data_IF_189007514907
#
_entry.id   IF_189007514907
#
_cell.length_a   1.000
_cell.length_b   1.000
_cell.length_c   1.000
_cell.angle_alpha   90.00
_cell.angle_beta   90.00
_cell.angle_gamma   90.00
#
_symmetry.space_group_name_H-M   'P 1'
#
loop_
_entity.id
_entity.type
_entity.pdbx_description
1 polymer ?
#
# COMPACT_ATOMS: atom_id res chain seq x y z
N UNK A 1 -11.88 14.60 21.91
CA UNK A 1 -12.42 14.28 21.09
C UNK A 1 -11.28 13.67 20.60
N UNK A 2 -11.97 12.01 20.39
CA UNK A 2 -10.39 11.06 19.74
C UNK A 2 -10.24 11.24 18.26
N UNK A 3 -8.87 11.53 18.16
CA UNK A 3 -8.59 11.71 17.04
C UNK A 3 -8.45 10.76 16.03
N UNK A 4 -8.43 10.46 14.68
CA UNK A 4 -8.65 9.77 14.18
C UNK A 4 -8.27 8.22 14.38
N UNK A 5 -9.70 7.30 14.07
CA UNK A 5 -9.19 5.84 14.68
C UNK A 5 -9.02 5.09 13.37
N UNK A 6 -7.70 4.67 13.30
CA UNK A 6 -7.34 3.86 12.40
C UNK A 6 -7.62 2.47 12.88
N UNK A 7 -8.85 1.60 12.01
CA UNK A 7 -8.66 0.32 12.49
C UNK A 7 -8.24 -0.59 11.45
N UNK A 8 -7.16 -1.05 12.01
CA UNK A 8 -6.64 -2.39 11.03
C UNK A 8 -7.64 -3.14 10.70
N UNK A 9 -7.80 -3.39 9.63
CA UNK A 9 -8.86 -4.30 8.52
C UNK A 9 -7.96 -5.32 8.13
N UNK A 10 -7.86 -6.41 9.26
CA UNK A 10 -7.83 -7.74 8.41
C UNK A 10 -9.08 -8.53 7.61
N UNK A 11 -8.92 -8.77 6.84
CA UNK A 11 -9.78 -9.52 5.84
C UNK A 11 -10.02 -10.95 6.73
N UNK A 12 -11.08 -11.59 7.73
CA UNK A 12 -11.48 -12.76 8.24
C UNK A 12 -12.12 -13.52 6.82
N UNK A 13 -11.61 -14.42 6.81
CA UNK A 13 -12.32 -15.74 6.33
C UNK A 13 -13.41 -15.98 6.36
N UNK A 14 -14.54 -15.30 5.69
CA UNK A 14 -15.61 -16.57 5.65
C UNK A 14 -16.18 -16.53 3.43
N UNK A 15 -15.02 -17.90 3.63
CA UNK A 15 -15.24 -18.12 2.14
C UNK A 15 -16.04 -18.67 1.25
N UNK A 16 -17.62 -18.58 2.02
CA UNK A 16 -18.60 -18.68 1.13
C UNK A 16 -19.96 -17.34 1.02
N UNK A 17 -20.46 -16.81 0.74
CA UNK A 17 -21.64 -16.25 0.70
C UNK A 17 -21.45 -14.14 1.19
N UNK A 18 -21.69 -13.32 0.31
CA UNK A 18 -21.91 -11.85 0.24
C UNK A 18 -22.07 -11.51 1.45
N UNK A 19 -21.08 -11.54 2.70
CA UNK A 19 -21.11 -10.24 3.64
C UNK A 19 -19.90 -10.07 3.93
N UNK A 20 -18.94 -9.42 3.46
CA UNK A 20 -17.70 -9.28 4.47
C UNK A 20 -17.73 -8.91 5.52
N UNK A 21 -17.50 -9.40 6.51
CA UNK A 21 -16.55 -9.00 8.05
C UNK A 21 -15.57 -8.59 8.19
N UNK A 22 -15.55 -7.44 8.68
CA UNK A 22 -14.21 -6.60 8.46
C UNK A 22 -14.39 -6.78 10.59
N UNK A 23 -13.33 -7.44 11.17
CA UNK A 23 -13.24 -7.37 12.45
C UNK A 23 -11.91 -6.32 12.78
N UNK A 24 -12.45 -5.18 13.24
CA UNK A 24 -11.69 -4.07 13.49
C UNK A 24 -10.70 -4.93 14.70
N UNK A 25 -9.53 -5.24 14.71
CA UNK A 25 -8.26 -5.29 15.54
C UNK A 25 -8.19 -5.24 16.63
N UNK A 26 -8.40 -3.28 16.14
CA UNK A 26 -8.01 -2.76 17.29
C UNK A 26 -8.07 -1.30 16.59
N UNK A 27 -8.50 0.21 17.17
CA UNK A 27 -8.19 1.97 17.05
C UNK A 27 -7.00 1.83 17.69
N UNK A 28 -6.17 2.43 16.10
CA UNK A 28 -5.28 3.40 16.73
C UNK A 28 -5.28 4.62 16.40
N UNK A 29 -4.84 5.55 17.18
CA UNK A 29 -5.20 6.92 17.68
C UNK A 29 -3.72 7.71 16.68
N UNK A 30 -4.37 7.67 15.44
CA UNK A 30 -3.24 8.70 14.86
C UNK A 30 -2.89 10.29 14.62
N UNK A 31 -2.06 10.80 14.89
CA UNK A 31 -1.49 12.18 15.43
C UNK A 31 -2.59 13.17 13.86
N UNK A 32 -2.68 13.97 13.64
CA UNK A 32 -3.27 15.09 12.52
C UNK A 32 -2.09 14.68 11.24
N UNK A 33 -1.04 14.15 11.80
CA UNK A 33 -0.38 14.34 10.32
C UNK A 33 0.49 12.83 9.91
N UNK A 34 -0.32 11.72 10.77
CA UNK A 34 0.18 10.80 10.81
C UNK A 34 -1.01 10.04 9.51
N UNK A 35 -0.55 8.90 8.31
CA UNK A 35 -1.29 8.27 7.90
C UNK A 35 -0.56 7.11 7.84
N UNK A 36 -2.02 5.90 7.71
CA UNK A 36 -1.08 4.44 7.29
C UNK A 36 -0.72 4.82 5.53
N UNK A 37 0.45 4.03 5.62
CA UNK A 37 0.34 3.52 3.99
C UNK A 37 0.91 1.86 3.89
N UNK A 38 0.04 1.95 2.31
CA UNK A 38 0.16 -0.22 2.12
C UNK A 38 1.26 -0.14 1.43
N UNK A 39 2.03 -1.29 1.67
CA UNK A 39 3.26 -2.24 1.23
C UNK A 39 1.94 -3.00 0.16
N UNK A 40 2.47 -2.92 -1.12
CA UNK A 40 1.74 -4.10 -1.58
C UNK A 40 2.25 -5.31 -1.95
N UNK A 41 1.95 -6.05 -0.61
CA UNK A 41 2.32 -7.36 -0.51
C UNK A 41 0.61 -7.61 0.25
N UNK A 42 0.44 -9.04 -0.15
CA UNK A 42 -0.91 -9.98 0.19
C UNK A 42 -0.07 -11.00 1.10
N UNK A 43 -0.81 -11.16 2.43
CA UNK A 43 -0.21 -12.18 3.23
C UNK A 43 -1.41 -13.01 3.07
N UNK A 44 -1.43 -14.14 3.28
CA UNK A 44 -2.28 -15.44 3.62
C UNK A 44 -1.80 -16.50 4.98
N UNK A 45 -2.35 -15.76 6.32
CA UNK A 45 -1.57 -16.24 7.25
C UNK A 45 -0.12 -16.23 7.38
N UNK A 46 0.97 -16.55 7.67
CA UNK A 46 2.23 -16.14 7.59
C UNK A 46 3.73 -16.06 6.68
N UNK A 47 2.29 -16.26 5.41
CA UNK A 47 2.96 -16.88 3.98
C UNK A 47 2.92 -15.19 2.74
N UNK A 48 3.36 -14.73 2.51
CA UNK A 48 3.14 -13.70 1.32
C UNK A 48 2.77 -14.69 0.03
N UNK A 49 1.45 -14.54 -0.21
CA UNK A 49 1.21 -15.19 -1.70
C UNK A 49 1.20 -13.82 -2.54
N UNK A 50 1.45 -12.59 -2.79
CA UNK A 50 1.58 -11.64 -4.00
C UNK A 50 2.36 -10.58 -3.17
N UNK A 51 3.49 -10.72 -4.35
CA UNK A 51 4.22 -9.07 -4.05
C UNK A 51 4.11 -8.37 -5.16
N UNK A 52 4.44 -6.93 -4.53
CA UNK A 52 4.49 -6.00 -5.71
C UNK A 52 5.09 -5.89 -7.02
N UNK A 53 5.52 -6.86 -7.61
CA UNK A 53 5.58 -7.48 -9.21
C UNK A 53 5.09 -8.69 -9.41
N UNK A 54 4.09 -9.16 -8.90
CA UNK A 54 3.54 -10.18 -8.96
C UNK A 54 2.57 -10.09 -9.87
N UNK A 55 2.54 -10.82 -10.90
CA UNK A 55 1.32 -10.81 -12.16
C UNK A 55 0.08 -11.97 -11.98
N UNK A 56 -1.22 -12.31 -12.35
CA UNK A 56 -1.80 -13.17 -12.11
C UNK A 56 -1.06 -14.51 -12.94
N UNK A 57 -0.53 -14.63 -13.85
CA UNK A 57 -0.19 -15.38 -14.52
C UNK A 57 1.07 -16.48 -13.95
N UNK A 58 1.18 -15.45 -12.97
CA UNK A 58 3.08 -16.27 -12.35
C UNK A 58 1.92 -17.14 -11.13
N UNK A 59 1.05 -16.87 -10.21
CA UNK A 59 0.33 -17.77 -9.33
C UNK A 59 0.21 -19.20 -10.21
N UNK A 60 0.56 -19.95 -9.35
CA UNK A 60 0.32 -21.38 -9.52
C UNK A 60 -1.21 -21.97 -9.86
N UNK A 61 -1.75 -22.05 -11.24
CA UNK A 61 -2.98 -22.73 -11.51
C UNK A 61 -3.45 -23.88 -10.77
N UNK A 62 -4.56 -23.56 -9.66
CA UNK A 62 -5.35 -24.55 -8.97
C UNK A 62 -4.98 -24.67 -7.67
N UNK A 63 -4.61 -23.60 -7.61
CA UNK A 63 -3.66 -24.20 -5.76
C UNK A 63 -4.75 -22.40 -5.17
N UNK A 64 -4.21 -22.79 -3.70
CA UNK A 64 -5.01 -22.23 -2.74
C UNK A 64 -4.47 -20.08 -2.84
N UNK A 65 -3.39 -20.47 -3.00
CA UNK A 65 -3.13 -19.36 -3.50
C UNK A 65 -3.35 -18.43 -4.40
N UNK A 66 -3.78 -18.70 -6.00
CA UNK A 66 -4.67 -18.53 -6.67
C UNK A 66 -6.17 -17.97 -6.26
N UNK A 67 -6.88 -18.86 -5.72
CA UNK A 67 -7.94 -18.43 -5.05
C UNK A 67 -8.43 -17.46 -3.70
N UNK A 68 -6.81 -17.23 -3.21
CA UNK A 68 -6.87 -16.04 -2.23
C UNK A 68 -6.22 -15.38 -2.65
N UNK A 69 -5.39 -15.03 -3.72
CA UNK A 69 -5.51 -13.49 -4.44
C UNK A 69 -6.58 -12.78 -5.33
N UNK A 70 -7.22 -13.74 -5.84
CA UNK A 70 -8.46 -13.46 -6.56
C UNK A 70 -9.67 -12.94 -5.69
N UNK A 71 -9.99 -13.56 -5.06
CA UNK A 71 -10.59 -13.32 -3.40
C UNK A 71 -10.39 -11.93 -2.98
N UNK A 72 -8.87 -11.29 -2.78
CA UNK A 72 -8.88 -10.49 -1.91
C UNK A 72 -8.44 -9.12 -3.28
N UNK A 73 -8.47 -9.43 -4.52
CA UNK A 73 -8.14 -8.56 -5.20
C UNK A 73 -9.80 -8.40 -5.68
N UNK A 74 -10.22 -8.81 -5.66
CA UNK A 74 -12.07 -8.34 -5.70
C UNK A 74 -12.72 -7.91 -3.97
N UNK A 75 -11.49 -7.52 -3.13
CA UNK A 75 -12.08 -6.64 -2.24
C UNK A 75 -11.14 -5.60 -1.87
N UNK A 76 -9.98 -5.11 -2.76
CA UNK A 76 -9.04 -4.48 -2.54
C UNK A 76 -9.55 -2.74 -2.53
N UNK A 77 -10.40 -2.78 -3.51
CA UNK A 77 -10.84 -0.87 -3.44
C UNK A 77 -11.49 -0.70 -1.77
N UNK A 78 -12.65 -1.88 -1.33
CA UNK A 78 -13.08 -1.49 0.32
C UNK A 78 -11.73 -1.64 1.16
N UNK A 79 -10.77 -2.72 0.64
CA UNK A 79 -9.75 -2.47 1.76
C UNK A 79 -9.07 -0.62 1.94
N UNK A 80 -8.22 -0.44 0.56
CA UNK A 80 -7.88 0.94 0.24
C UNK A 80 -8.44 2.21 1.18
N UNK A 81 -10.15 1.99 0.73
CA UNK A 81 -11.08 2.85 1.09
C UNK A 81 -10.82 2.90 2.97
N UNK A 82 -10.71 1.72 3.20
CA UNK A 82 -10.97 1.38 4.43
C UNK A 82 -10.18 2.07 5.96
N UNK A 83 -8.72 1.86 4.94
CA UNK A 83 -7.00 2.11 5.38
C UNK A 83 -7.38 4.04 5.45
N UNK A 84 -7.58 4.40 4.16
CA UNK A 84 -7.94 6.19 3.92
C UNK A 84 -8.88 6.80 4.62
N UNK A 85 -10.34 6.43 5.02
CA UNK A 85 -11.05 6.84 5.22
C UNK A 85 -11.22 6.74 7.10
N UNK A 86 -10.40 6.25 7.89
CA UNK A 86 -10.35 6.06 9.17
C UNK A 86 -11.04 7.30 10.42
N UNK A 87 -10.56 8.52 9.36
CA UNK A 87 -10.72 9.65 10.43
C UNK A 87 -12.24 9.73 9.50
N UNK A 88 -12.99 9.88 9.13
CA UNK A 88 -13.80 9.82 8.55
C UNK A 88 -15.17 9.49 8.52
N UNK A 89 -14.97 8.12 8.94
CA UNK A 89 -16.09 7.15 8.90
C UNK A 89 -16.75 7.40 10.35
N UNK A 90 -18.04 8.05 11.29
CA UNK A 90 -18.83 7.39 12.04
C UNK A 90 -19.24 5.96 12.08
N UNK A 91 -18.32 5.48 13.59
CA UNK A 91 -19.08 4.07 13.71
C UNK A 91 -20.58 3.93 14.34
N UNK A 92 -21.16 3.29 14.20
CA UNK A 92 -22.53 3.08 15.22
C UNK A 92 -23.74 3.85 14.93
N UNK A 93 -23.40 4.87 13.50
CA UNK A 93 -24.81 5.30 13.67
C UNK A 93 -25.33 5.30 11.99
N UNK A 94 -26.64 4.13 11.94
CA UNK A 94 -27.13 3.87 10.77
C UNK A 94 -27.62 4.87 9.74
N UNK A 95 -27.43 6.24 10.00
CA UNK A 95 -28.01 7.04 9.08
C UNK A 95 -26.57 7.40 8.15
N UNK A 96 -25.37 7.55 8.74
CA UNK A 96 -24.36 7.54 7.89
C UNK A 96 -23.71 6.17 7.09
N UNK A 97 -23.69 4.94 8.01
CA UNK A 97 -23.37 4.48 7.21
C UNK A 97 -24.58 3.83 5.90
N UNK A 98 -25.65 4.36 5.53
CA UNK A 98 -26.92 4.20 4.75
C UNK A 98 -26.46 5.25 3.69
N UNK A 99 -26.13 6.08 4.52
CA UNK A 99 -25.51 7.41 3.08
C UNK A 99 -23.71 6.70 2.30
N UNK A 100 -23.34 6.02 3.41
CA UNK A 100 -21.74 5.62 2.73
C UNK A 100 -22.22 4.41 1.54
N UNK A 101 -23.07 3.29 2.06
CA UNK A 101 -23.60 2.51 1.20
C UNK A 101 -24.05 2.97 -0.74
N UNK A 102 -25.14 4.29 -0.05
CA UNK A 102 -25.85 4.25 -1.08
C UNK A 102 -24.91 5.14 -2.02
N UNK A 103 -24.06 6.37 -1.70
CA UNK A 103 -22.86 6.52 -2.51
C UNK A 103 -21.97 5.70 -2.94
N UNK A 104 -21.53 5.31 -1.91
CA UNK A 104 -20.12 4.42 -2.62
C UNK A 104 -19.88 2.48 -2.61
N UNK A 105 -21.24 2.16 -2.07
CA UNK A 105 -21.02 0.98 -2.36
C UNK A 105 -21.17 0.05 -4.09
N UNK A 106 -21.99 0.57 -5.09
CA UNK A 106 -22.10 0.43 -5.95
C UNK A 106 -20.95 0.74 -7.17
N UNK A 107 -20.16 2.02 -6.76
CA UNK A 107 -19.01 2.66 -7.14
C UNK A 107 -17.93 1.69 -6.53
N UNK A 108 -17.98 1.40 -5.60
CA UNK A 108 -16.83 0.27 -5.30
C UNK A 108 -16.64 -0.86 -5.97
N UNK A 109 -18.29 -1.46 -5.60
CA UNK A 109 -18.23 -2.90 -6.77
C UNK A 109 -17.68 -3.33 -8.59
N UNK A 110 -18.33 -1.84 -9.04
CA UNK A 110 -17.23 -1.81 -10.17
C UNK A 110 -15.86 -1.56 -10.51
N UNK A 111 -15.39 -0.98 -9.19
CA UNK A 111 -13.75 -0.76 -9.30
C UNK A 111 -13.30 -2.43 -9.14
N UNK A 112 -14.11 -3.26 -8.57
CA UNK A 112 -13.48 -4.42 -7.74
C UNK A 112 -13.74 -5.34 -8.95
N UNK A 113 -14.61 -5.43 -9.63
CA UNK A 113 -14.50 -5.96 -10.86
C UNK A 113 -14.00 -5.80 -12.29
N UNK A 114 -13.67 -4.69 -12.00
CA UNK A 114 -12.71 -3.69 -13.01
C UNK A 114 -11.48 -4.09 -12.52
N UNK A 115 -10.58 -4.31 -11.06
CA UNK A 115 -9.37 -4.62 -10.77
C UNK A 115 -9.07 -5.97 -11.08
N UNK A 116 -10.46 -7.09 -10.60
CA UNK A 116 -10.13 -8.68 -10.74
C UNK A 116 -9.84 -8.87 -12.43
N UNK A 117 -10.72 -8.13 -13.01
CA UNK A 117 -10.13 -8.16 -15.18
C UNK A 117 -9.46 -8.38 -14.79
N UNK A 118 -9.02 -6.94 -14.97
CA UNK A 118 -7.51 -6.04 -15.19
C UNK A 118 -6.34 -7.27 -15.14
N UNK A 119 -6.66 -7.93 -13.27
CA UNK A 119 -5.25 -8.48 -12.83
C UNK A 119 -5.63 -9.97 -13.46
N UNK A 120 -6.72 -10.91 -13.73
CA UNK A 120 -6.77 -12.00 -14.22
C UNK A 120 -6.30 -12.22 -15.35
N UNK A 121 -6.24 -11.19 -16.44
CA UNK A 121 -5.60 -11.38 -17.59
C UNK A 121 -4.41 -10.86 -17.33
N UNK A 122 -4.09 -10.87 -16.32
CA UNK A 122 -2.46 -10.65 -16.19
C UNK A 122 -1.91 -9.30 -17.24
N UNK A 123 -2.46 -8.54 -17.10
CA UNK A 123 -2.10 -7.23 -17.83
C UNK A 123 -0.92 -6.59 -17.08
N UNK A 124 -1.08 -6.33 -15.56
CA UNK A 124 -0.91 -5.67 -14.63
C UNK A 124 -0.14 -6.30 -13.66
N UNK A 125 1.03 -6.16 -12.94
CA UNK A 125 1.70 -6.69 -11.84
C UNK A 125 0.31 -5.89 -10.61
N UNK A 126 0.83 -6.66 -9.11
CA UNK A 126 0.05 -6.05 -7.82
C UNK A 126 0.06 -4.92 -7.69
N UNK A 127 1.26 -3.99 -7.78
CA UNK A 127 1.36 -2.41 -7.51
C UNK A 127 0.94 -1.94 -8.50
N UNK A 128 1.06 -2.16 -9.93
CA UNK A 128 0.16 -1.84 -10.84
C UNK A 128 -1.17 -1.45 -10.67
N UNK A 129 -1.80 -2.63 -10.50
CA UNK A 129 -3.08 -2.15 -9.94
C UNK A 129 -3.64 -1.81 -8.62
N UNK A 130 -2.68 -1.93 -7.94
CA UNK A 130 -2.78 -0.88 -6.52
C UNK A 130 -3.12 0.46 -6.82
N UNK A 131 -2.21 0.82 -8.06
CA UNK A 131 -2.02 1.99 -7.84
C UNK A 131 -3.63 2.75 -8.58
N UNK A 132 -3.73 1.57 -9.70
CA UNK A 132 -5.16 2.02 -10.74
C UNK A 132 -6.31 1.92 -9.57
N UNK A 133 -6.39 1.05 -8.46
CA UNK A 133 -7.17 1.04 -7.77
C UNK A 133 -7.51 2.53 -6.80
N UNK A 134 -6.14 3.11 -6.44
CA UNK A 134 -6.26 4.57 -6.58
C UNK A 134 -6.79 5.54 -6.99
N UNK A 135 -5.89 5.38 -8.19
CA UNK A 135 -6.84 6.24 -9.24
C UNK A 135 -7.97 6.16 -9.50
N UNK A 136 -8.88 4.89 -9.31
CA UNK A 136 -10.14 5.15 -9.48
C UNK A 136 -11.13 5.33 -8.54
N UNK A 137 -10.69 5.04 -7.23
CA UNK A 137 -11.22 5.42 -5.74
C UNK A 137 -11.09 7.03 -5.65
N UNK A 138 -9.68 7.27 -5.97
CA UNK A 138 -10.08 9.10 -5.48
C UNK A 138 -10.32 9.94 -6.15
N UNK A 139 -10.28 9.37 -8.08
CA UNK A 139 -10.79 10.39 -9.18
C UNK A 139 -9.67 11.91 -9.17
N UNK A 140 -8.35 11.71 -8.54
CA UNK A 140 -8.20 12.94 -7.97
C UNK A 140 -7.75 14.46 -9.18
N UNK A 141 -7.81 13.63 -10.54
CA UNK A 141 -8.19 14.46 -11.89
C UNK A 141 -9.30 14.37 -12.69
N UNK A 142 -10.30 14.11 -12.10
CA UNK A 142 -11.39 14.77 -12.28
C UNK A 142 -12.50 15.97 -11.58
N UNK A 143 -13.18 16.89 -12.36
CA UNK A 143 -13.52 17.92 -11.81
C UNK A 143 -14.12 17.95 -10.50
N UNK A 144 -13.97 18.35 -9.73
CA UNK A 144 -13.93 18.07 -8.21
C UNK A 144 -15.65 18.32 -8.13
N UNK A 145 -16.38 18.18 -8.36
CA UNK A 145 -18.01 18.48 -8.21
C UNK A 145 -18.45 17.52 -8.80
N UNK A 146 -17.38 16.46 -9.10
CA UNK A 146 -18.35 15.11 -9.77
C UNK A 146 -17.94 14.03 -9.59
N UNK A 147 -16.92 14.03 -8.51
CA UNK A 147 -15.82 13.47 -7.74
C UNK A 147 -16.53 12.39 -6.77
N UNK A 148 -16.33 11.12 -6.52
CA UNK A 148 -17.34 10.84 -5.98
C UNK A 148 -17.07 10.65 -4.40
N UNK A 149 -16.10 11.05 -3.70
CA UNK A 149 -15.77 11.57 -2.72
C UNK A 149 -16.37 12.79 -1.93
N UNK A 150 -15.80 14.38 -2.90
CA UNK A 150 -17.05 15.15 -3.04
C UNK A 150 -18.36 15.09 -3.10
N UNK A 151 -18.89 14.09 -3.54
CA UNK A 151 -20.29 13.52 -3.30
C UNK A 151 -21.19 13.25 -1.72
N UNK A 152 -19.87 12.30 -1.53
CA UNK A 152 -20.15 11.67 -0.45
C UNK A 152 -19.91 12.87 0.64
N UNK A 153 -18.93 13.75 0.71
CA UNK A 153 -18.78 15.15 1.81
C UNK A 153 -19.87 15.68 1.62
N UNK A 154 -20.34 16.31 0.48
CA UNK A 154 -21.57 16.94 0.35
C UNK A 154 -23.00 16.26 1.29
N UNK A 155 -22.94 15.01 1.24
CA UNK A 155 -24.04 14.36 1.74
C UNK A 155 -23.89 13.99 3.14
N UNK A 156 -23.04 14.11 3.91
CA UNK A 156 -22.28 14.08 5.05
C UNK A 156 -23.41 15.23 5.40
N UNK A 157 -22.55 16.41 4.96
CA UNK A 157 -22.60 17.96 5.63
C UNK A 157 -24.56 17.99 5.36
N UNK A 158 -24.85 18.01 4.27
CA UNK A 158 -26.31 18.21 3.96
C UNK A 158 -27.06 17.22 4.95
N UNK A 159 -26.71 15.66 5.71
CA UNK A 159 -27.32 15.10 6.97
C UNK A 159 -27.00 15.75 8.17
N UNK A 160 -26.20 16.67 8.31
CA UNK A 160 -25.22 16.95 9.70
C UNK A 160 -26.58 18.18 9.68
N UNK A 161 -26.32 18.92 8.77
CA UNK A 161 -27.26 19.99 8.75
C UNK A 161 -28.93 19.93 9.22
N UNK A 162 -29.31 18.93 8.49
CA UNK A 162 -30.81 18.37 8.84
C UNK A 162 -30.65 18.02 10.63
N UNK A 163 -29.80 17.17 11.00
CA UNK A 163 -29.88 16.55 12.46
C UNK A 163 -29.58 17.84 13.10
N UNK A 164 -29.02 18.69 13.16
CA UNK A 164 -29.09 20.67 13.71
C UNK A 164 -30.25 20.97 13.32
N UNK A 165 -31.16 20.62 12.53
CA UNK A 165 -32.17 21.44 12.42
C UNK A 165 -33.30 20.81 13.13
N UNK A 166 -33.40 19.18 13.07
CA UNK A 166 -34.18 18.39 13.73
C UNK A 166 -34.21 18.55 15.36
N UNK A 167 -33.16 19.49 16.01
CA UNK A 167 -32.87 19.67 17.59
C UNK A 167 -33.86 20.51 18.10
N UNK A 168 -35.38 19.58 19.08
CA UNK A 168 -35.92 20.54 19.52
C UNK A 168 -35.34 21.37 20.81
N UNK A 169 -36.76 22.46 21.19
CA UNK A 169 -36.46 23.06 22.06
C UNK A 169 -36.93 22.81 23.65
N UNK A 170 -37.45 21.54 23.40
CA UNK A 170 -37.44 20.88 24.50
C UNK A 170 -36.66 19.69 25.03
N UNK A 171 -35.62 19.91 24.48
CA UNK A 171 -34.02 18.79 25.11
C UNK A 171 -33.11 19.83 25.99
N UNK A 172 -32.95 18.84 26.93
CA UNK A 172 -31.98 19.37 27.96
C UNK A 172 -30.48 19.89 27.14
N UNK A 173 -30.06 20.98 28.01
CA UNK A 173 -28.70 21.61 27.54
C UNK A 173 -27.66 20.36 27.02
N UNK A 174 -27.59 19.49 28.02
CA UNK A 174 -26.22 18.69 27.94
C UNK A 174 -26.63 17.65 26.81
N UNK A 175 -27.87 17.54 26.51
CA UNK A 175 -27.83 16.43 25.33
C UNK A 175 -27.93 17.19 23.87
N UNK A 176 -28.32 18.57 24.24
CA UNK A 176 -28.45 19.45 22.82
C UNK A 176 -26.92 20.03 22.90
N UNK A 177 -26.00 19.95 23.36
CA UNK A 177 -24.63 20.30 22.95
C UNK A 177 -23.98 19.12 22.43
N UNK A 178 -24.18 17.56 23.34
CA UNK A 178 -23.51 16.70 22.51
C UNK A 178 -24.24 16.43 21.13
N UNK A 179 -25.50 16.82 20.94
CA UNK A 179 -25.84 16.49 19.55
C UNK A 179 -25.25 17.44 18.17
N UNK A 180 -25.03 18.53 19.19
CA UNK A 180 -24.59 19.81 18.44
C UNK A 180 -22.58 19.33 17.76
N UNK A 181 -22.17 18.49 18.68
CA UNK A 181 -20.81 18.51 18.87
C UNK A 181 -20.80 17.21 17.88
N UNK A 182 -21.70 16.50 17.84
CA UNK A 182 -21.72 15.18 16.89
C UNK A 182 -22.46 15.45 15.21
N UNK A 183 -22.99 16.70 15.15
CA UNK A 183 -23.17 17.23 13.93
C UNK A 183 -22.04 17.86 12.89
N UNK A 184 -21.27 18.76 14.34
CA UNK A 184 -19.73 19.91 14.10
C UNK A 184 -19.14 18.77 13.10
N UNK A 185 -19.11 17.24 13.57
CA UNK A 185 -17.65 16.13 14.15
C UNK A 185 -17.93 15.82 12.19
N UNK A 186 -19.75 15.49 12.31
CA UNK A 186 -19.94 14.68 10.93
C UNK A 186 -19.74 16.28 9.60
N UNK A 187 -19.58 17.18 10.18
CA UNK A 187 -19.37 18.70 9.12
C UNK A 187 -17.82 18.05 8.48
N UNK A 188 -17.21 18.09 9.94
CA UNK A 188 -15.39 18.23 9.37
C UNK A 188 -15.13 17.07 8.67
N UNK A 189 -15.82 15.77 9.09
CA UNK A 189 -15.71 14.81 8.30
C UNK A 189 -16.10 14.87 6.75
N UNK A 190 -17.43 15.59 6.63
CA UNK A 190 -17.29 16.10 5.16
C UNK A 190 -17.00 16.57 4.77
N UNK A 191 -16.07 17.88 4.94
CA UNK A 191 -15.01 18.88 4.00
C UNK A 191 -13.87 17.46 3.94
N UNK A 192 -13.94 16.96 4.85
CA UNK A 192 -12.08 16.18 4.49
C UNK A 192 -12.71 15.32 3.58
N UNK A 193 -13.44 14.69 2.79
CA UNK A 193 -13.83 14.02 1.72
C UNK A 193 -14.24 14.88 0.68
N UNK A 194 -14.50 16.08 0.72
CA UNK A 194 -14.54 17.10 -0.22
C UNK A 194 -12.82 17.74 -0.22
N UNK A 195 -12.25 17.45 0.12
CA UNK A 195 -10.58 18.15 0.21
C UNK A 195 -9.95 17.30 -0.75
N UNK A 196 -9.70 17.70 -2.28
CA UNK A 196 -8.80 17.23 -3.20
C UNK A 196 -7.72 17.26 -3.21
N UNK A 197 -7.23 18.10 -2.41
CA UNK A 197 -5.48 17.96 -2.46
C UNK A 197 -4.99 16.88 -1.19
N UNK A 198 -5.48 16.91 -0.25
CA UNK A 198 -5.84 15.80 0.92
C UNK A 198 -5.59 14.60 0.49
N UNK A 199 -6.35 13.88 -0.77
CA UNK A 199 -6.52 12.67 -1.58
C UNK A 199 -5.59 12.46 -2.36
N UNK A 200 -4.92 13.94 -3.04
CA UNK A 200 -3.77 13.64 -3.97
C UNK A 200 -2.30 13.62 -3.20
N UNK A 201 -2.47 14.34 -1.96
CA UNK A 201 -1.01 13.58 -1.13
C UNK A 201 -1.07 12.60 -0.74
N UNK A 202 -2.34 11.86 -0.13
CA UNK A 202 -2.68 10.04 0.21
C UNK A 202 -2.37 9.46 -1.02
N UNK A 203 -2.48 9.99 -2.29
CA UNK A 203 -2.27 9.09 -3.86
C UNK A 203 -0.85 9.01 -4.31
N UNK A 204 -0.09 10.73 -3.72
CA UNK A 204 1.08 10.73 -4.05
C UNK A 204 1.93 9.90 -2.83
N UNK A 205 1.77 9.75 -2.00
CA UNK A 205 2.73 9.05 -0.99
C UNK A 205 2.30 7.47 -1.47
N UNK A 206 1.21 6.98 -1.55
CA UNK A 206 0.99 5.59 -1.90
C UNK A 206 2.00 5.08 -3.28
N UNK A 207 1.55 5.81 -4.09
CA UNK A 207 2.39 5.67 -5.16
C UNK A 207 3.99 5.80 -4.95
N UNK A 208 4.36 6.96 -4.14
CA UNK A 208 5.77 6.09 -3.93
C UNK A 208 6.28 5.15 -3.25
N UNK A 209 5.33 4.75 -2.28
CA UNK A 209 5.72 3.55 -1.22
C UNK A 209 5.53 2.59 -2.22
N UNK A 210 4.28 2.15 -2.86
CA UNK A 210 4.72 1.24 -4.24
C UNK A 210 5.75 0.90 -5.01
N UNK A 211 5.80 1.85 -5.60
CA UNK A 211 7.13 1.88 -6.22
C UNK A 211 8.52 1.94 -5.79
N UNK A 212 9.08 2.33 -4.57
CA UNK A 212 9.78 1.97 -3.64
C UNK A 212 9.97 0.34 -3.09
N UNK A 213 8.80 -0.24 -3.18
CA UNK A 213 8.08 -1.66 -2.76
C UNK A 213 8.25 -2.39 -4.16
N UNK A 214 7.97 -2.10 -5.11
CA UNK A 214 8.08 -2.85 -6.89
C UNK A 214 9.82 -2.87 -6.99
N UNK A 215 10.42 -1.55 -6.44
CA UNK A 215 11.55 -1.54 -7.09
C UNK A 215 12.80 -2.33 -5.84
N UNK A 216 12.17 -2.34 -4.83
CA UNK A 216 13.32 -3.33 -3.61
C UNK A 216 12.94 -4.90 -3.88
N UNK A 217 11.65 -5.22 -4.06
CA UNK A 217 11.40 -6.52 -4.55
C UNK A 217 11.74 -6.86 -5.85
N UNK A 218 12.26 -6.49 -6.61
CA UNK A 218 13.03 -6.93 -7.91
C UNK A 218 14.65 -6.81 -7.99
N UNK A 219 15.10 -6.19 -6.59
CA UNK A 219 16.32 -5.97 -6.55
C UNK A 219 17.17 -6.61 -5.17
N UNK A 220 16.62 -7.09 -4.73
CA UNK A 220 17.19 -7.38 -3.20
C UNK A 220 17.63 -9.14 -3.65
N UNK A 221 18.75 -9.72 -2.87
CA UNK A 221 18.74 -11.31 -2.25
C UNK A 221 17.37 -12.22 -2.12
N UNK A 222 17.25 -13.16 -2.07
CA UNK A 222 16.48 -13.83 -1.71
C UNK A 222 16.54 -13.98 -0.29
N UNK A 223 17.87 -14.10 0.64
CA UNK A 223 17.57 -13.90 1.67
C UNK A 223 17.24 -12.47 2.62
N UNK A 224 17.34 -11.74 1.95
CA UNK A 224 17.10 -9.93 2.18
C UNK A 224 15.55 -10.02 2.38
N UNK A 225 14.98 -10.62 1.00
CA UNK A 225 13.20 -10.74 0.72
C UNK A 225 13.15 -11.76 1.89
N UNK A 226 13.32 -12.50 2.47
CA UNK A 226 12.87 -13.18 3.34
C UNK A 226 12.93 -13.02 4.57
N UNK A 227 13.56 -12.03 4.71
CA UNK A 227 13.99 -11.11 6.09
C UNK A 227 12.75 -10.08 6.07
N UNK A 228 12.34 -9.34 4.77
CA UNK A 228 11.37 -8.27 5.26
C UNK A 228 9.66 -9.12 5.21
N UNK A 229 9.82 -10.20 4.52
CA UNK A 229 8.86 -11.16 4.92
C UNK A 229 8.39 -11.70 6.12
N UNK A 230 9.65 -12.17 6.87
CA UNK A 230 9.18 -12.32 8.16
C UNK A 230 9.33 -11.02 9.48
N UNK A 231 9.55 -9.80 8.71
CA UNK A 231 9.19 -8.66 9.97
C UNK A 231 8.28 -8.02 9.61
N UNK A 232 7.50 -8.22 9.18
CA UNK A 232 6.23 -7.45 8.74
C UNK A 232 5.46 -7.12 10.21
N UNK A 233 4.95 -5.64 9.60
CA UNK A 233 4.71 -5.01 10.91
C UNK A 233 3.51 -5.13 11.20
N UNK A 234 1.99 -5.31 10.08
CA UNK A 234 1.03 -6.11 10.40
C UNK A 234 0.90 -7.32 10.98
N UNK A 235 1.85 -8.40 10.98
CA UNK A 235 1.62 -9.35 11.52
C UNK A 235 2.14 -9.07 13.18
N UNK A 236 3.03 -8.68 13.59
CA UNK A 236 3.48 -8.20 15.08
C UNK A 236 2.09 -7.79 16.12
N UNK A 237 1.51 -6.23 14.84
CA UNK A 237 0.36 -5.98 15.54
C UNK A 237 -0.72 -7.19 15.69
N UNK A 238 -0.97 -7.33 14.26
CA UNK A 238 -2.12 -9.25 15.09
C UNK A 238 -1.60 -9.62 15.96
N UNK A 239 -0.14 -10.43 16.04
CA UNK A 239 0.63 -11.29 17.68
C UNK A 239 0.12 -10.48 19.21
N UNK A 240 0.45 -9.12 19.02
CA UNK A 240 0.28 -7.95 19.89
C UNK A 240 -1.56 -8.35 20.77
N UNK A 241 -1.93 -8.15 19.72
CA UNK A 241 -3.41 -8.15 20.12
C UNK A 241 -4.13 -9.58 20.39
N UNK A 242 -2.83 -10.77 20.45
CA UNK A 242 -3.73 -12.04 21.10
C UNK A 242 -4.20 -13.00 19.62
N UNK A 243 -4.05 -12.75 18.80
CA UNK A 243 -4.15 -13.83 17.58
C UNK A 243 -3.35 -14.50 17.57
N UNK A 244 -3.71 -16.10 17.74
CA UNK A 244 -2.63 -17.07 17.51
C UNK A 244 -1.79 -17.30 16.07
N UNK A 245 -1.38 -18.70 16.10
CA UNK A 245 -0.93 -18.28 14.75
C UNK A 245 -1.55 -19.54 14.35
N UNK A 246 -2.63 -19.89 14.38
CA UNK A 246 -3.65 -20.90 14.21
C UNK A 246 -4.67 -19.82 13.83
N UNK A 247 -4.95 -19.10 14.35
CA UNK A 247 -5.76 -17.87 13.86
C UNK A 247 -5.43 -17.07 12.36
N UNK A 248 -4.18 -16.44 12.81
CA UNK A 248 -3.38 -16.21 11.42
C UNK A 248 -3.48 -16.84 10.47
N UNK A 249 -3.16 -18.05 10.41
CA UNK A 249 -3.07 -19.04 9.26
C UNK A 249 -4.30 -19.35 8.50
N UNK A 250 -5.78 -18.74 9.21
CA UNK A 250 -6.55 -18.74 7.83
C UNK A 250 -6.92 -17.56 7.55
N UNK A 251 -5.82 -16.16 7.60
CA UNK A 251 -6.55 -14.90 7.59
C UNK A 251 -5.57 -13.93 6.45
N UNK A 252 -6.37 -13.18 5.97
CA UNK A 252 -5.72 -12.16 4.72
C UNK A 252 -5.78 -11.27 5.06
N UNK A 253 -4.68 -10.35 4.85
CA UNK A 253 -3.80 -9.38 5.11
C UNK A 253 -3.37 -8.49 4.10
N UNK A 254 -3.14 -7.07 4.00
CA UNK A 254 -2.54 -6.12 3.40
C UNK A 254 -1.24 -6.00 4.38
N UNK A 255 -0.21 -5.72 4.05
CA UNK A 255 0.80 -5.12 5.08
C UNK A 255 1.04 -3.54 4.90
N UNK A 256 1.15 -2.64 6.15
CA UNK A 256 1.02 -1.27 6.52
C UNK A 256 1.72 -0.82 7.21
N UNK A 257 2.06 0.30 7.21
CA UNK A 257 3.06 0.89 8.08
C UNK A 257 2.43 2.61 8.32
N UNK A 258 2.51 3.07 9.79
CA UNK A 258 1.85 4.39 9.61
C UNK A 258 2.89 5.85 9.50
N UNK A 259 2.99 6.46 8.50
CA UNK A 259 3.75 7.55 8.73
C UNK A 259 3.49 9.09 9.09
N UNK A 260 4.32 9.97 8.89
CA UNK A 260 3.95 11.27 8.77
C UNK A 260 4.12 11.70 7.07
N UNK A 261 3.08 11.68 6.93
CA UNK A 261 2.80 11.98 5.22
C UNK A 261 3.71 13.12 4.49
N UNK A 262 3.66 13.61 5.74
CA UNK A 262 4.24 15.58 4.51
C UNK A 262 6.03 15.26 5.26
N UNK A 263 6.65 14.56 6.23
CA UNK A 263 7.71 14.49 6.08
C UNK A 263 7.96 13.59 5.39
N UNK A 264 7.23 12.44 4.72
CA UNK A 264 8.05 11.46 3.64
C UNK A 264 7.97 12.10 2.69
N UNK A 265 6.91 12.78 2.12
CA UNK A 265 6.83 13.62 0.70
C UNK A 265 7.66 14.22 0.70
N UNK A 266 8.22 15.71 1.53
CA UNK A 266 9.01 16.20 1.43
C UNK A 266 10.44 15.53 1.03
N UNK A 267 10.89 14.37 2.01
CA UNK A 267 11.86 13.70 1.73
C UNK A 267 12.35 13.33 0.37
N UNK A 268 10.91 12.97 -0.23
CA UNK A 268 11.12 12.51 -1.77
C UNK A 268 11.36 13.68 -2.62
N UNK A 269 10.87 14.98 -2.09
CA UNK A 269 11.26 15.69 -3.01
C UNK A 269 12.01 16.42 -2.76
N UNK A 270 13.19 16.66 -1.67
CA UNK A 270 14.16 17.10 -1.14
C UNK A 270 15.21 16.00 -1.62
N UNK A 271 15.56 15.13 -1.10
CA UNK A 271 16.26 14.16 -1.31
C UNK A 271 16.39 12.96 -2.53
N UNK A 272 15.13 12.91 -2.97
CA UNK A 272 14.59 11.68 -4.06
C UNK A 272 14.51 10.66 -3.81
N UNK A 273 14.20 9.62 -4.94
CA UNK A 273 13.79 7.76 -4.79
C UNK A 273 14.81 7.41 -3.77
N UNK A 274 15.97 7.17 -4.40
CA UNK A 274 16.66 6.45 -3.61
C UNK A 274 17.16 6.58 -2.27
N UNK A 275 16.59 7.56 -1.47
CA UNK A 275 16.83 7.59 -0.02
C UNK A 275 14.87 7.25 -0.05
N UNK A 276 14.17 7.72 -0.17
CA UNK A 276 12.47 7.30 0.39
C UNK A 276 12.82 5.63 0.53
N UNK A 277 13.39 4.69 -0.48
CA UNK A 277 13.41 3.68 -0.97
C UNK A 277 14.18 3.16 0.10
N UNK A 278 15.67 3.52 0.34
CA UNK A 278 15.64 2.71 1.99
C UNK A 278 15.18 2.80 2.88
N UNK A 279 14.41 4.37 3.54
CA UNK A 279 13.29 4.58 4.36
C UNK A 279 12.23 3.21 4.46
N UNK A 280 11.61 2.91 2.82
CA UNK A 280 10.53 2.04 2.84
C UNK A 280 10.94 0.98 3.19
N UNK A 281 12.61 0.31 2.87
CA UNK A 281 13.04 -0.70 2.85
C UNK A 281 13.23 -0.95 4.77
N UNK A 282 13.43 -0.21 5.21
CA UNK A 282 13.68 0.14 6.81
C UNK A 282 12.01 -0.36 7.75
N UNK A 283 10.78 0.21 6.98
CA UNK A 283 9.29 0.25 6.97
C UNK A 283 9.55 -1.27 7.49
N UNK A 284 9.66 -1.94 6.06
CA UNK A 284 9.69 -3.42 5.55
C UNK A 284 10.54 -4.37 6.61
N UNK A 285 11.85 -3.78 7.17
CA UNK A 285 12.37 -4.73 8.35
C UNK A 285 11.89 -4.62 9.41
N UNK A 286 10.60 -3.70 9.76
CA UNK A 286 10.44 -3.62 10.84
C UNK A 286 10.27 -2.20 11.75
N UNK A 287 10.62 -1.18 11.27
CA UNK A 287 10.86 -0.01 11.58
C UNK A 287 9.68 0.40 11.97
N UNK A 288 9.00 1.38 13.06
CA UNK A 288 7.76 1.50 13.06
C UNK A 288 7.81 3.17 12.52
N UNK A 289 6.97 3.43 11.25
CA UNK A 289 6.91 4.09 10.55
C UNK A 289 7.17 5.70 11.22
N UNK A 290 6.45 5.82 12.49
CA UNK A 290 6.25 6.87 13.57
C UNK A 290 7.85 6.97 13.86
N UNK A 291 8.72 5.93 14.33
CA UNK A 291 9.58 6.99 14.46
C UNK A 291 10.89 7.36 13.82
N UNK A 292 10.12 7.56 12.31
CA UNK A 292 10.92 8.40 10.92
C UNK A 292 11.07 9.86 11.38
N UNK A 293 12.00 10.59 11.77
CA UNK A 293 11.94 11.57 11.91
C UNK A 293 13.06 12.37 11.20
N UNK A 294 13.29 13.75 11.35
CA UNK A 294 13.83 14.62 10.24
C UNK A 294 15.20 14.25 10.82
N UNK A 295 15.81 13.28 11.85
CA UNK A 295 16.95 13.34 12.15
C UNK A 295 16.87 11.93 11.77
N UNK A 296 16.44 10.92 11.77
CA UNK A 296 16.50 9.98 10.96
C UNK A 296 16.57 10.06 9.84
N UNK A 297 16.09 10.89 9.12
CA UNK A 297 15.85 10.91 7.52
C UNK A 297 17.08 11.48 6.99
N UNK A 298 17.64 12.27 7.80
CA UNK A 298 19.36 13.18 7.45
C UNK A 298 20.37 11.45 7.68
N UNK A 299 20.12 10.85 8.99
CA UNK A 299 21.06 9.09 8.96
C UNK A 299 20.65 8.36 7.49
N UNK A 300 19.73 8.32 7.02
CA UNK A 300 19.42 7.09 6.19
C UNK A 300 20.10 8.21 4.92
N UNK A 301 20.22 9.70 4.49
CA UNK A 301 20.71 10.25 3.20
C UNK A 301 22.19 9.85 3.46
N UNK A 302 23.28 10.37 4.58
CA UNK A 302 24.46 9.46 4.60
C UNK A 302 25.14 8.44 4.16
N UNK A 303 24.03 7.27 4.69
CA UNK A 303 24.04 6.36 4.55
C UNK A 303 23.73 5.69 2.62
N UNK A 304 22.52 6.88 2.21
CA UNK A 304 22.65 6.30 0.92
C UNK A 304 23.73 7.48 -0.33
N UNK A 305 24.17 8.20 0.30
CA UNK A 305 24.89 9.01 -0.21
C UNK A 305 26.50 8.27 -0.15
N UNK A 306 26.94 7.41 0.86
CA UNK A 306 28.18 6.87 0.98
C UNK A 306 28.08 5.60 0.53
N UNK A 307 26.95 4.89 -0.01
CA UNK A 307 26.58 3.56 -1.12
C UNK A 307 26.96 4.29 -2.63
N UNK A 308 26.23 5.74 -2.65
CA UNK A 308 26.69 6.16 -4.16
C UNK A 308 27.97 6.46 -4.33
N UNK A 309 28.76 7.21 -3.48
CA UNK A 309 30.33 7.56 -3.50
C UNK A 309 30.87 5.98 -3.94
N UNK A 310 30.64 5.13 -3.20
CA UNK A 310 31.59 3.36 -3.46
C UNK A 310 31.17 3.16 -4.51
N UNK A 311 29.63 3.54 -5.04
CA UNK A 311 29.51 2.99 -6.45
C UNK A 311 30.04 3.32 -7.39
N UNK A 312 30.45 5.08 -7.48
CA UNK A 312 30.89 5.68 -8.24
C UNK A 312 32.68 5.46 -8.04
N UNK A 313 33.10 5.30 -7.20
CA UNK A 313 34.76 4.82 -6.98
C UNK A 313 35.01 3.75 -7.70
N UNK A 314 34.06 2.59 -7.60
CA UNK A 314 33.90 1.25 -8.37
C UNK A 314 33.51 1.76 -9.71
N UNK A 315 32.75 2.09 -10.22
CA UNK A 315 32.73 2.42 -11.65
C UNK A 315 34.01 2.89 -12.15
N UNK A 316 34.19 3.63 -11.42
CA UNK A 316 35.38 4.72 -12.40
C UNK A 316 36.74 3.63 -12.23
N UNK A 317 37.08 2.81 -11.29
CA UNK A 317 38.04 1.86 -11.22
C UNK A 317 37.98 1.27 -12.05
N UNK A 318 36.74 0.61 -12.40
CA UNK A 318 36.43 -0.39 -13.42
C UNK A 318 36.48 -0.10 -14.92
N UNK A 319 36.36 1.35 -14.91
CA UNK A 319 36.25 2.14 -16.31
C UNK A 319 37.97 2.13 -17.20
N UNK A 320 38.90 3.04 -15.52
CA UNK A 320 40.39 2.73 -15.52
C UNK A 320 40.88 1.44 -15.99
N UNK A 321 40.48 0.41 -15.07
CA UNK A 321 41.34 -1.46 -15.55
C UNK A 321 40.86 -1.39 -17.13
N UNK A 322 39.56 -1.17 -17.62
CA UNK A 322 39.31 -1.52 -19.07
C UNK A 322 39.55 -0.67 -19.98
N UNK A 323 40.17 0.35 -19.61
CA UNK A 323 40.88 1.43 -20.40
C UNK A 323 42.62 0.94 -20.67
N UNK A 324 42.96 0.71 -19.25
CA UNK A 324 44.11 0.06 -18.89
C UNK A 324 44.47 -1.48 -19.82
N UNK A 325 43.63 -2.30 -20.01
CA UNK A 325 43.20 -3.47 -21.19
C UNK A 325 43.37 -3.46 -22.28
N UNK A 326 42.76 -1.92 -22.87
CA UNK A 326 42.75 -1.82 -24.34
C UNK A 326 43.90 -0.98 -24.55
N UNK A 327 44.66 -0.32 -23.95
CA UNK A 327 46.01 0.60 -23.97
C UNK A 327 46.87 -0.54 -24.04
N UNK A 328 47.01 -1.62 -23.09
CA UNK A 328 48.50 -2.44 -22.43
C UNK A 328 48.15 -3.73 -23.89
N UNK A 329 46.69 -3.80 -24.55
CA UNK A 329 46.70 -4.84 -25.95
C UNK A 329 46.39 -6.20 -25.72
N UNK A 330 46.40 -6.17 -24.24
CA UNK A 330 46.06 -6.99 -23.72
C UNK A 330 44.34 -7.57 -24.18
N UNK A 331 43.67 -8.11 -25.25
CA UNK A 331 42.80 -8.61 -25.13
C UNK A 331 42.64 -10.27 -24.89
N UNK A 332 41.64 -10.23 -23.89
CA UNK A 332 41.59 -11.67 -23.26
C UNK A 332 40.93 -12.56 -24.51
N UNK A 333 41.61 -13.83 -24.61
CA UNK A 333 41.96 -14.43 -25.75
C UNK A 333 40.77 -15.38 -25.13
N UNK A 334 39.16 -14.96 -26.09
CA UNK A 334 38.09 -15.88 -25.83
C UNK A 334 37.80 -17.59 -25.79
N UNK A 335 38.08 -18.21 -24.93
CA UNK A 335 37.94 -19.32 -25.11
C UNK A 335 37.07 -19.69 -26.24
N UNK A 336 37.47 -20.03 -27.38
CA UNK A 336 37.02 -20.57 -28.46
C UNK A 336 36.95 -22.14 -28.27
N UNK A 337 36.23 -22.98 -27.77
CA UNK A 337 36.27 -24.24 -27.86
C UNK A 337 36.12 -24.79 -29.08
N UNK A 338 37.18 -24.99 -29.80
CA UNK A 338 37.08 -25.94 -31.00
C UNK A 338 36.55 -27.18 -31.19
N UNK A 339 35.12 -27.08 -31.78
CA UNK A 339 34.56 -28.91 -32.21
C UNK A 339 35.55 -28.93 -33.46
N UNK A 340 36.38 -30.04 -33.02
CA UNK A 340 37.03 -30.44 -33.93
C UNK A 340 36.21 -31.93 -34.88
N UNK A 341 35.26 -31.11 -35.98
CA UNK A 341 34.98 -32.55 -36.52
C UNK A 341 36.16 -33.49 -37.12
N UNK A 342 36.02 -34.86 -36.61
CA UNK A 342 36.72 -36.08 -37.47
C UNK A 342 36.52 -36.11 -38.79
N UNK A 343 36.93 -35.89 -39.88
CA UNK A 343 37.39 -36.00 -41.01
C UNK A 343 37.72 -37.84 -41.04
N UNK A 344 37.29 -38.47 -41.70
CA UNK A 344 37.59 -40.00 -41.93
C UNK A 344 37.27 -40.72 -43.36
N UNK A 345 38.34 -39.82 -43.79
CA UNK A 345 38.21 -40.88 -45.46
C UNK A 345 39.50 -41.95 -44.74
N UNK A 346 39.22 -43.21 -45.30
CA UNK A 346 38.20 -44.17 -46.57
C UNK A 346 39.32 -45.21 -46.35
N UNK A 347 38.16 -46.27 -46.96
CA UNK A 347 38.93 -47.85 -47.28
C UNK A 347 39.29 -48.87 -46.39
N UNK A 348 38.54 -49.86 -46.90
CA UNK A 348 39.36 -51.16 -47.24
C UNK A 348 39.03 -52.50 -45.93
N UNK A 349 37.85 -53.00 -46.64
CA UNK A 349 37.17 -54.79 -46.18
C UNK A 349 36.05 -55.14 -46.62
#
# INVERSE_FOLDING_TARGET
MRFGALQVLVLFGWMTCSTFRVESLGVFDLAENERPVLFPIIFYGSNAIVLPNTRFKDLEKGTSEEVHAKRFISCIPRMVLSFMFYDVYCKDDSRLERIFVREMGRYMERISEEALSVYAKGRKTFGELLLMVYDRLFECDVRDRNRRMTILGRRLIEEADKMMDDIGDDIDVEEREEREDFCSVIKERGEKCCNVERWRRIVRAESVVCDASASLYSKLPEEELLGLLAEGCTKKILKKKGLSEEELSEKGYLEHNIIDTGLFLDTYDKHGSEVVKEIVRQMMLGKDGREIDSKYVEKVVRVVDERRRRRELEASRHAAELLGEELSGKKSKGKAKGKKSKRKSGGGG
#
